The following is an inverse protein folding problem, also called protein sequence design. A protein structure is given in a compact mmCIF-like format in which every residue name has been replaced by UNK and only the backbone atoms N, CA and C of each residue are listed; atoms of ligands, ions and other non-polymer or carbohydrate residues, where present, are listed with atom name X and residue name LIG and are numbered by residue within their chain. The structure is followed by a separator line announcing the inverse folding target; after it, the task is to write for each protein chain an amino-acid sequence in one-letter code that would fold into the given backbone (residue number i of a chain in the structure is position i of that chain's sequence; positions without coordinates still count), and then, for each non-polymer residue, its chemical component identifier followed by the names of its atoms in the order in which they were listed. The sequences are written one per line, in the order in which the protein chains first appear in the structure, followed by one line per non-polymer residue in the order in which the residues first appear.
data_IF_205265446381
#
_entry.id   IF_205265446381
#
_cell.length_a   1.000
_cell.length_b   1.000
_cell.length_c   1.000
_cell.angle_alpha   90.00
_cell.angle_beta   90.00
_cell.angle_gamma   90.00
#
_symmetry.space_group_name_H-M   'P 1'
#
loop_
_entity.id
_entity.type
_entity.pdbx_description
1 polymer ?
#
# COMPACT_ATOMS: atom_id res chain seq x y z
N UNK A 1 -24.74 -57.79 -58.89
CA UNK A 1 -24.29 -58.04 -57.62
C UNK A 1 -24.15 -56.52 -56.35
N UNK A 2 -24.80 -56.42 -55.96
CA UNK A 2 -24.37 -55.21 -54.53
C UNK A 2 -24.00 -53.89 -54.97
N UNK A 3 -24.50 -52.78 -54.79
CA UNK A 3 -24.80 -51.89 -53.69
C UNK A 3 -23.40 -51.45 -53.02
N UNK A 4 -23.40 -49.70 -52.87
CA UNK A 4 -22.53 -48.74 -53.35
C UNK A 4 -22.09 -47.87 -52.06
N UNK A 5 -21.67 -46.66 -51.70
CA UNK A 5 -21.64 -45.14 -50.94
C UNK A 5 -20.18 -45.13 -50.43
N UNK A 6 -20.04 -44.00 -50.14
CA UNK A 6 -20.32 -42.33 -49.79
C UNK A 6 -19.74 -41.41 -50.31
N UNK A 7 -19.84 -40.21 -50.32
CA UNK A 7 -19.24 -38.97 -50.24
C UNK A 7 -19.69 -38.73 -48.97
N UNK A 8 -18.53 -38.12 -48.25
CA UNK A 8 -18.35 -37.29 -47.31
C UNK A 8 -17.85 -36.09 -47.45
N UNK A 9 -18.95 -34.87 -46.57
CA UNK A 9 -19.35 -33.58 -46.92
C UNK A 9 -17.65 -33.28 -45.79
N UNK A 10 -17.21 -32.07 -45.91
CA UNK A 10 -16.32 -31.33 -45.39
C UNK A 10 -16.88 -30.54 -44.60
N UNK A 11 -16.72 -30.66 -43.32
CA UNK A 11 -17.51 -29.29 -42.57
C UNK A 11 -15.80 -28.65 -42.27
N UNK A 12 -16.13 -27.36 -42.62
CA UNK A 12 -15.23 -26.54 -42.20
C UNK A 12 -15.68 -25.64 -41.18
N UNK A 13 -15.18 -25.50 -40.11
CA UNK A 13 -15.40 -25.14 -39.05
C UNK A 13 -14.52 -23.59 -39.21
N UNK A 14 -14.89 -22.96 -39.78
CA UNK A 14 -14.25 -21.07 -39.54
C UNK A 14 -14.39 -21.31 -38.34
N UNK A 15 -12.71 -21.29 -37.70
CA UNK A 15 -12.37 -20.47 -36.23
C UNK A 15 -11.63 -19.07 -36.25
N UNK A 16 -13.28 -17.84 -36.80
CA UNK A 16 -12.34 -17.17 -36.61
C UNK A 16 -11.46 -16.58 -35.65
N UNK A 17 -10.15 -16.28 -35.67
CA UNK A 17 -9.11 -15.45 -35.16
C UNK A 17 -9.56 -13.99 -35.12
N UNK A 18 -10.53 -13.77 -33.86
CA UNK A 18 -10.23 -12.33 -33.88
C UNK A 18 -9.12 -11.92 -33.08
N UNK A 19 -8.44 -10.87 -33.66
CA UNK A 19 -7.30 -10.51 -33.25
C UNK A 19 -7.61 -9.53 -32.02
N UNK A 20 -6.99 -9.87 -30.86
CA UNK A 20 -6.88 -9.62 -29.96
C UNK A 20 -5.67 -8.09 -29.40
N UNK A 21 -6.12 -7.19 -29.86
CA UNK A 21 -5.70 -5.97 -30.17
C UNK A 21 -4.94 -6.10 -28.76
N UNK A 22 -3.33 -5.56 -28.49
CA UNK A 22 -2.32 -5.90 -28.00
C UNK A 22 -2.59 -5.55 -26.46
N UNK A 23 -2.44 -6.25 -25.76
CA UNK A 23 -1.76 -5.53 -24.51
C UNK A 23 -0.59 -4.81 -24.18
N UNK A 24 -0.88 -3.63 -23.59
CA UNK A 24 0.21 -2.89 -23.42
C UNK A 24 1.32 -3.18 -22.33
N UNK A 25 2.25 -4.06 -22.26
CA UNK A 25 2.85 -4.16 -20.52
C UNK A 25 3.70 -2.91 -20.58
N UNK A 26 3.71 -3.24 -18.99
CA UNK A 26 4.59 -1.87 -18.62
C UNK A 26 6.16 -2.21 -18.96
N UNK A 27 6.27 -0.70 -19.03
CA UNK A 27 7.74 -0.41 -19.90
C UNK A 27 8.43 -0.23 -18.43
N UNK A 28 9.65 -1.21 -18.40
CA UNK A 28 10.76 -0.62 -16.87
C UNK A 28 11.95 0.37 -17.77
N UNK A 29 12.26 1.19 -17.27
CA UNK A 29 13.29 2.06 -17.47
C UNK A 29 14.41 2.16 -16.15
N UNK A 30 15.41 1.19 -16.36
CA UNK A 30 16.57 2.02 -14.95
C UNK A 30 16.51 3.05 -14.58
N UNK A 31 16.91 3.76 -13.74
CA UNK A 31 17.08 5.48 -13.11
C UNK A 31 18.46 5.77 -13.69
N UNK A 32 18.39 6.77 -13.95
CA UNK A 32 19.90 7.24 -13.96
C UNK A 32 20.35 8.39 -12.66
N UNK A 33 21.85 7.37 -12.35
CA UNK A 33 22.31 8.07 -10.97
C UNK A 33 22.62 9.40 -10.85
N UNK A 34 21.70 10.32 -10.07
CA UNK A 34 22.03 10.94 -9.78
C UNK A 34 22.95 11.40 -8.50
N UNK A 35 24.35 11.90 -8.46
CA UNK A 35 25.29 11.77 -7.48
C UNK A 35 24.54 12.71 -6.25
N UNK A 36 25.53 12.23 -5.08
CA UNK A 36 24.84 13.42 -4.13
C UNK A 36 25.43 14.98 -4.19
N UNK A 37 25.14 15.76 -3.60
CA UNK A 37 25.18 17.01 -3.52
C UNK A 37 26.24 16.87 -1.97
N UNK A 38 27.54 17.37 -1.69
CA UNK A 38 28.28 17.84 -0.96
C UNK A 38 27.54 18.24 0.31
N UNK A 39 27.95 17.69 1.59
CA UNK A 39 27.31 18.06 2.56
C UNK A 39 28.53 19.31 2.93
N UNK A 40 27.83 20.02 4.14
CA UNK A 40 28.55 21.14 4.99
C UNK A 40 28.44 20.20 6.62
N UNK A 41 29.84 20.11 6.87
CA UNK A 41 30.43 19.47 8.12
C UNK A 41 29.26 19.74 8.99
N UNK A 42 29.22 19.21 10.29
CA UNK A 42 29.99 18.35 11.25
C UNK A 42 29.12 17.39 12.18
N UNK A 43 29.41 16.07 12.29
CA UNK A 43 29.68 15.79 13.79
C UNK A 43 30.11 14.42 13.67
N UNK A 44 31.05 13.75 14.53
CA UNK A 44 32.20 12.55 14.30
C UNK A 44 31.73 11.96 15.30
N UNK A 45 31.31 10.60 15.10
CA UNK A 45 31.34 9.43 15.86
C UNK A 45 32.44 8.31 14.89
N UNK A 46 32.81 7.66 15.58
CA UNK A 46 33.89 6.80 15.12
C UNK A 46 33.66 5.71 14.26
N UNK A 47 34.93 5.67 13.26
CA UNK A 47 35.22 4.55 11.83
C UNK A 47 35.43 3.60 12.21
N UNK A 48 34.29 2.25 11.24
CA UNK A 48 33.96 1.30 11.14
C UNK A 48 34.21 1.17 9.61
N UNK A 49 35.24 0.61 8.76
CA UNK A 49 35.63 0.48 7.62
C UNK A 49 34.39 -0.34 6.51
N UNK A 50 34.00 0.19 5.33
CA UNK A 50 32.91 0.10 4.74
C UNK A 50 33.50 -1.00 3.81
N UNK A 51 32.84 -1.78 3.16
CA UNK A 51 32.49 -2.78 2.51
C UNK A 51 31.14 -2.86 1.72
N UNK A 52 31.19 -2.16 -0.25
CA UNK A 52 30.27 -2.91 -0.83
C UNK A 52 29.33 -2.14 -0.85
N UNK A 53 29.11 -1.03 -2.20
CA UNK A 53 27.87 -0.67 -2.40
C UNK A 53 26.66 -1.27 -2.17
N UNK A 54 25.84 -0.79 -2.11
CA UNK A 54 24.53 -1.56 -2.37
C UNK A 54 23.20 -0.40 -3.16
N UNK A 55 22.63 -0.37 -4.40
CA UNK A 55 21.79 0.41 -5.23
C UNK A 55 20.48 0.29 -4.04
N UNK A 56 20.31 1.72 -4.14
CA UNK A 56 18.93 1.98 -3.38
C UNK A 56 18.28 1.80 -4.92
N UNK A 57 16.91 0.81 -4.62
CA UNK A 57 16.03 0.76 -5.33
C UNK A 57 15.21 1.99 -5.20
N UNK A 58 14.93 3.31 -6.22
CA UNK A 58 13.36 3.89 -6.29
C UNK A 58 12.82 2.96 -7.01
N UNK A 59 11.35 2.45 -6.38
CA UNK A 59 10.56 1.61 -7.12
C UNK A 59 10.07 2.94 -8.17
N UNK A 60 10.10 3.00 -9.34
CA UNK A 60 8.93 3.29 -10.42
C UNK A 60 7.64 2.25 -10.84
N UNK A 61 6.64 2.21 -10.47
CA UNK A 61 5.70 1.64 -10.57
C UNK A 61 4.48 2.20 -12.22
N UNK A 62 4.18 1.33 -13.02
CA UNK A 62 3.16 1.45 -13.71
C UNK A 62 1.47 0.36 -13.40
N UNK A 63 0.55 1.70 -13.66
CA UNK A 63 -0.51 1.16 -12.90
C UNK A 63 -1.74 0.96 -14.40
N UNK A 64 -1.88 -0.26 -14.94
CA UNK A 64 -2.90 -0.02 -16.14
C UNK A 64 -4.30 0.24 -15.77
N UNK A 65 -5.44 0.70 -17.00
CA UNK A 65 -6.56 0.74 -16.82
C UNK A 65 -6.89 -0.20 -16.78
N UNK A 66 -7.89 -0.04 -16.13
CA UNK A 66 -9.18 -1.36 -15.78
C UNK A 66 -10.34 -0.99 -16.90
N UNK A 67 -10.18 -1.97 -18.49
CA UNK A 67 -11.15 -1.85 -19.45
C UNK A 67 -12.20 -2.73 -18.70
N UNK A 68 -12.76 -3.70 -17.62
CA UNK A 68 -13.77 -4.15 -16.90
C UNK A 68 -14.06 -3.60 -15.54
N UNK A 69 -15.21 -3.67 -14.93
CA UNK A 69 -15.59 -3.32 -13.99
C UNK A 69 -14.38 -4.14 -12.83
N UNK A 70 -13.74 -3.39 -12.07
CA UNK A 70 -13.03 -3.50 -11.14
C UNK A 70 -14.19 -4.03 -9.88
N UNK A 71 -13.84 -5.33 -9.63
CA UNK A 71 -14.84 -5.83 -8.47
C UNK A 71 -14.00 -5.94 -6.85
N UNK A 72 -14.27 -5.02 -6.12
CA UNK A 72 -13.90 -4.68 -4.53
C UNK A 72 -14.28 -6.42 -3.96
N UNK A 73 -13.68 -6.78 -3.25
CA UNK A 73 -13.78 -8.20 -2.57
C UNK A 73 -13.29 -9.57 -3.64
N UNK A 74 -12.86 -10.93 -2.78
CA UNK A 74 -12.39 -11.84 -3.30
C UNK A 74 -10.99 -12.21 -3.85
N UNK A 75 -10.36 -12.33 -4.68
CA UNK A 75 -9.14 -12.23 -5.02
C UNK A 75 -8.12 -11.28 -5.79
N UNK A 76 -7.33 -11.42 -5.53
CA UNK A 76 -6.20 -9.81 -6.37
C UNK A 76 -6.08 -11.02 -7.64
N UNK A 77 -5.99 -12.22 -7.80
CA UNK A 77 -5.41 -13.34 -8.86
C UNK A 77 -7.21 -13.42 -9.93
N UNK A 78 -7.57 -12.59 -9.52
CA UNK A 78 -9.07 -12.62 -10.48
C UNK A 78 -9.17 -11.49 -11.63
N UNK A 79 -10.58 -11.54 -12.25
CA UNK A 79 -10.94 -10.50 -12.90
C UNK A 79 -9.58 -9.53 -13.21
N UNK A 80 -10.01 -8.01 -13.17
CA UNK A 80 -9.26 -6.84 -13.47
C UNK A 80 -7.63 -7.33 -13.24
N UNK A 81 -7.88 -7.49 -11.44
CA UNK A 81 -6.61 -7.55 -10.79
C UNK A 81 -5.73 -8.42 -11.41
N UNK A 82 -6.21 -9.35 -12.13
CA UNK A 82 -5.03 -10.23 -12.45
C UNK A 82 -3.91 -9.86 -13.16
N UNK A 83 -4.32 -8.75 -14.06
CA UNK A 83 -3.77 -8.42 -15.02
C UNK A 83 -2.77 -6.79 -14.21
N UNK A 84 -2.85 -6.48 -13.09
CA UNK A 84 -2.27 -5.43 -12.55
C UNK A 84 -0.85 -6.46 -11.54
N UNK A 85 0.10 -6.17 -12.30
CA UNK A 85 1.78 -6.04 -11.80
C UNK A 85 1.39 -6.31 -9.88
N UNK A 86 1.83 -7.24 -9.20
CA UNK A 86 2.77 -6.90 -7.87
C UNK A 86 3.50 -5.63 -8.07
N UNK A 87 3.40 -5.11 -6.48
CA UNK A 87 4.94 -4.09 -6.32
C UNK A 87 5.65 -5.39 -5.84
N UNK A 88 7.00 -4.77 -5.47
CA UNK A 88 7.67 -5.43 -4.63
C UNK A 88 6.96 -5.89 -3.09
N UNK A 89 7.64 -6.70 -2.61
CA UNK A 89 7.72 -6.65 -0.64
C UNK A 89 8.19 -5.70 -0.39
N UNK A 90 7.39 -5.57 0.78
CA UNK A 90 7.53 -4.47 1.75
C UNK A 90 8.77 -4.62 2.63
N UNK A 91 9.63 -3.72 2.63
CA UNK A 91 10.68 -3.33 3.55
C UNK A 91 10.65 -3.04 5.02
N UNK A 92 11.40 -2.47 5.57
CA UNK A 92 11.66 -2.08 7.23
C UNK A 92 11.65 -0.55 6.52
N UNK A 93 10.79 0.33 7.23
CA UNK A 93 11.13 1.95 6.89
C UNK A 93 12.66 2.79 6.83
N UNK A 94 13.05 2.37 7.84
CA UNK A 94 14.57 2.81 7.97
C UNK A 94 15.15 1.57 6.71
N UNK A 95 14.82 0.96 5.95
CA UNK A 95 15.76 0.47 4.92
C UNK A 95 16.70 -1.01 4.89
N UNK A 96 18.01 -0.82 4.54
CA UNK A 96 18.72 -2.42 4.76
C UNK A 96 18.92 -2.04 5.66
N UNK A 97 19.26 -1.30 6.86
CA UNK A 97 19.45 -1.35 8.32
C UNK A 97 18.77 -2.20 9.61
N UNK A 98 17.72 -2.88 9.18
CA UNK A 98 17.01 -3.07 9.61
C UNK A 98 16.51 -4.68 8.67
N UNK A 99 16.34 -6.32 9.80
CA UNK A 99 15.77 -6.97 9.03
C UNK A 99 14.51 -7.18 8.16
N UNK A 100 14.43 -7.59 7.02
CA UNK A 100 13.55 -7.77 6.27
C UNK A 100 12.14 -7.78 7.19
N UNK A 101 10.75 -7.51 6.85
CA UNK A 101 9.70 -7.93 7.47
C UNK A 101 9.46 -8.96 7.53
N UNK A 102 8.68 -9.86 8.45
CA UNK A 102 8.74 -11.10 8.80
C UNK A 102 7.57 -11.89 7.86
N UNK A 103 6.62 -10.99 8.20
CA UNK A 103 5.36 -11.22 6.76
C UNK A 103 5.54 -10.49 5.82
N UNK A 104 5.30 -11.13 4.77
CA UNK A 104 4.99 -10.35 3.14
C UNK A 104 3.89 -9.65 3.09
N UNK A 105 4.53 -7.92 2.53
CA UNK A 105 2.98 -7.26 2.05
C UNK A 105 3.62 -6.55 0.89
N UNK A 106 2.72 -7.09 0.04
CA UNK A 106 2.48 -6.73 -1.36
C UNK A 106 1.06 -5.86 -2.16
N UNK A 107 1.40 -4.95 -3.05
CA UNK A 107 0.27 -4.16 -3.57
C UNK A 107 -0.04 -4.54 -4.91
N UNK A 108 -1.24 -4.29 -4.94
CA UNK A 108 -1.81 -4.03 -7.13
C UNK A 108 -1.71 -2.59 -6.72
N UNK A 109 -2.31 -2.25 -7.99
CA UNK A 109 -2.70 -0.81 -8.54
C UNK A 109 -3.55 -0.78 -10.00
N UNK A 110 -4.71 -0.55 -9.94
CA UNK A 110 -4.87 -0.18 -11.12
C UNK A 110 -6.01 1.19 -10.77
N UNK A 111 -6.44 1.63 -12.61
CA UNK A 111 -7.54 2.92 -12.49
C UNK A 111 -7.80 2.89 -13.58
N UNK A 112 -9.52 3.72 -13.18
CA UNK A 112 -9.95 4.18 -14.30
C UNK A 112 -10.50 5.80 -14.44
N UNK A 113 -11.26 5.77 -15.14
CA UNK A 113 -12.01 7.39 -15.49
C UNK A 113 -12.57 8.08 -14.12
N UNK A 114 -12.89 7.13 -13.26
CA UNK A 114 -13.69 7.44 -11.86
C UNK A 114 -12.87 6.92 -10.19
N UNK A 115 -12.17 6.16 -10.43
CA UNK A 115 -11.45 5.53 -9.18
C UNK A 115 -9.58 5.45 -9.32
N UNK A 116 -8.83 5.57 -8.44
CA UNK A 116 -7.47 4.68 -7.89
C UNK A 116 -7.86 3.21 -7.45
N UNK A 117 -7.18 2.56 -8.29
CA UNK A 117 -7.91 1.08 -7.26
C UNK A 117 -6.97 0.49 -6.56
N UNK A 118 -6.59 0.23 -5.21
CA UNK A 118 -5.61 -0.24 -4.50
C UNK A 118 -5.79 -1.81 -3.78
N UNK A 119 -4.88 -2.81 -3.90
CA UNK A 119 -5.50 -3.83 -3.53
C UNK A 119 -4.32 -4.72 -2.70
N UNK A 120 -4.28 -4.76 -1.33
CA UNK A 120 -2.78 -5.63 -0.62
C UNK A 120 -3.28 -6.69 -0.08
N UNK A 121 -1.88 -7.53 -0.63
CA UNK A 121 -2.49 -8.62 0.60
C UNK A 121 -1.55 -8.53 1.26
N UNK A 122 -1.66 -9.26 2.88
CA UNK A 122 -0.83 -8.88 3.83
C UNK A 122 -0.46 -10.35 4.61
N UNK A 123 0.40 -11.06 4.84
CA UNK A 123 0.36 -12.34 5.39
C UNK A 123 0.05 -11.92 7.02
N UNK A 124 -0.30 -12.60 7.31
CA UNK A 124 -0.37 -12.66 8.86
C UNK A 124 -1.27 -13.78 9.49
N UNK A 125 0.12 -14.78 10.41
CA UNK A 125 -0.42 -15.59 11.10
C UNK A 125 -1.60 -15.25 12.12
N UNK A 126 -1.86 -13.90 12.45
CA UNK A 126 -2.53 -13.25 13.77
C UNK A 126 -3.65 -12.20 13.93
N UNK A 127 -4.18 -12.79 13.24
CA UNK A 127 -5.23 -11.59 12.14
C UNK A 127 -6.02 -10.88 13.51
N UNK A 128 -5.95 -9.75 13.93
CA UNK A 128 -6.90 -9.13 15.33
C UNK A 128 -6.51 -7.73 14.87
N UNK A 129 -7.72 -7.10 15.49
CA UNK A 129 -8.52 -5.74 15.67
C UNK A 129 -9.00 -5.16 16.85
N UNK A 130 -8.92 -4.16 17.48
CA UNK A 130 -9.54 -3.75 18.50
C UNK A 130 -10.36 -2.29 18.30
N UNK A 131 -10.17 -1.59 17.09
CA UNK A 131 -10.76 -0.16 16.73
C UNK A 131 -11.63 -0.56 15.78
N UNK A 132 -13.02 -0.12 16.12
CA UNK A 132 -13.98 -0.13 15.82
C UNK A 132 -14.92 1.24 15.01
N UNK A 133 -14.25 2.20 15.46
CA UNK A 133 -15.15 3.55 15.49
C UNK A 133 -13.99 4.21 14.36
N UNK A 134 -15.08 4.81 13.46
CA UNK A 134 -14.54 6.02 12.56
C UNK A 134 -13.25 7.39 12.74
N UNK A 135 -11.89 7.53 12.66
CA UNK A 135 -11.52 8.15 13.02
C UNK A 135 -10.53 8.42 14.85
N UNK A 136 -10.93 6.99 14.86
CA UNK A 136 -10.30 6.48 15.85
C UNK A 136 -8.72 6.26 15.47
N UNK A 137 -7.45 6.40 15.70
CA UNK A 137 -5.95 6.86 15.68
C UNK A 137 -5.82 5.04 15.24
N UNK A 138 -5.74 4.51 13.73
CA UNK A 138 -6.17 3.55 13.58
C UNK A 138 -4.55 2.73 13.68
N UNK A 139 -3.51 3.38 13.79
CA UNK A 139 -2.28 2.77 13.82
C UNK A 139 -2.08 2.05 15.15
N UNK A 140 -2.74 2.46 16.24
CA UNK A 140 -2.90 1.53 17.41
C UNK A 140 -3.84 0.32 17.02
N UNK A 141 -4.15 0.02 16.28
CA UNK A 141 -3.63 -1.99 15.87
C UNK A 141 -3.31 -2.10 14.59
N UNK A 142 -2.73 -3.25 13.87
CA UNK A 142 -2.10 -3.17 12.89
C UNK A 142 -3.23 -2.74 11.93
N UNK A 143 -2.56 -1.95 10.84
CA UNK A 143 -3.38 -1.68 9.73
C UNK A 143 -2.53 -1.34 8.53
N UNK A 144 -3.16 -1.19 7.68
CA UNK A 144 -2.18 -0.80 6.19
C UNK A 144 -2.44 0.56 6.08
N UNK A 145 -1.86 1.52 5.41
CA UNK A 145 -1.74 2.63 5.56
C UNK A 145 -1.92 2.83 3.74
N UNK A 146 -1.89 4.03 3.39
CA UNK A 146 -2.10 4.94 1.77
C UNK A 146 -1.53 5.89 1.60
N UNK A 147 -0.40 6.83 0.91
CA UNK A 147 -0.46 7.99 1.43
C UNK A 147 -0.13 8.53 -0.54
N UNK A 148 -0.91 9.30 -0.26
CA UNK A 148 -1.11 10.18 -2.09
C UNK A 148 -0.65 11.31 -2.29
N UNK A 149 0.33 11.34 -2.94
CA UNK A 149 0.24 12.77 -3.21
C UNK A 149 0.31 12.70 -4.61
N UNK A 150 -0.52 13.64 -5.12
CA UNK A 150 -1.11 13.73 -6.59
C UNK A 150 -0.18 14.46 -7.51
N UNK A 151 0.13 15.42 -7.15
CA UNK A 151 0.79 16.76 -8.03
C UNK A 151 2.37 16.25 -7.64
N UNK A 152 3.14 15.54 -6.86
CA UNK A 152 4.58 15.02 -6.68
C UNK A 152 4.99 15.87 -6.39
N UNK A 153 4.60 16.68 -6.12
CA UNK A 153 5.50 17.88 -5.10
C UNK A 153 5.98 17.91 -3.44
N UNK A 154 5.28 16.97 -3.07
CA UNK A 154 5.60 16.62 -1.62
C UNK A 154 5.18 17.45 -0.52
N UNK A 155 4.16 18.24 -1.12
CA UNK A 155 3.70 19.40 -0.53
C UNK A 155 2.62 18.80 0.53
N UNK A 156 1.66 18.68 -0.64
CA UNK A 156 -0.23 18.38 -0.08
C UNK A 156 -0.43 16.60 -0.23
N UNK A 157 -0.62 16.15 0.69
CA UNK A 157 -0.92 14.91 0.47
C UNK A 157 -1.82 14.31 1.44
N UNK A 158 -2.65 13.21 1.38
CA UNK A 158 -3.92 12.29 1.53
C UNK A 158 -3.03 10.82 1.60
N UNK A 159 -4.12 10.15 2.85
CA UNK A 159 -3.57 9.59 3.91
C UNK A 159 -4.67 8.43 4.06
N UNK A 160 -4.77 7.12 4.13
CA UNK A 160 -5.91 6.70 4.56
C UNK A 160 -5.23 5.42 4.81
N UNK A 161 -5.85 5.30 6.42
CA UNK A 161 -5.64 3.93 6.84
C UNK A 161 -6.97 3.14 6.91
N UNK A 162 -5.97 1.65 7.39
CA UNK A 162 -7.16 0.58 7.76
C UNK A 162 -7.27 -0.70 8.39
N UNK A 163 -7.51 -0.71 9.44
CA UNK A 163 -7.20 -2.01 9.94
C UNK A 163 -8.57 -3.42 9.74
N UNK A 164 -7.69 -4.79 9.92
CA UNK A 164 -8.58 -5.71 9.59
C UNK A 164 -9.80 -5.55 10.12
N UNK A 165 -10.61 -4.91 10.77
CA UNK A 165 -11.84 -4.71 10.67
C UNK A 165 -12.74 -3.94 9.98
N UNK A 166 -11.56 -3.05 9.08
CA UNK A 166 -12.35 -2.31 7.82
C UNK A 166 -12.39 -1.10 8.84
N UNK A 167 -11.93 -0.51 9.93
CA UNK A 167 -12.26 0.98 10.82
C UNK A 167 -11.13 1.56 9.46
N UNK A 168 -11.82 2.61 9.18
CA UNK A 168 -10.95 3.79 8.71
C UNK A 168 -10.69 5.11 9.06
N UNK A 169 -9.43 5.72 9.51
CA UNK A 169 -8.86 6.64 10.00
C UNK A 169 -8.15 7.66 8.17
N UNK A 170 -8.64 8.96 7.65
CA UNK A 170 -8.13 9.10 6.65
C UNK A 170 -7.92 10.90 7.23
N UNK A 171 -6.89 11.55 6.69
CA UNK A 171 -6.30 12.84 6.81
C UNK A 171 -6.09 13.52 5.42
N UNK A 172 -6.00 14.60 5.58
CA UNK A 172 -4.93 15.50 4.40
C UNK A 172 -3.87 16.29 5.31
N UNK A 173 -2.69 15.80 4.59
CA UNK A 173 -1.62 16.78 5.27
C UNK A 173 -0.95 18.37 4.27
N UNK A 174 -1.19 19.57 4.77
CA UNK A 174 -0.75 20.40 4.10
C UNK A 174 0.64 20.87 3.02
N UNK A 175 1.19 20.32 4.17
CA UNK A 175 2.58 19.50 4.19
C UNK A 175 3.25 18.72 5.13
N UNK A 176 4.15 18.22 4.41
CA UNK A 176 4.77 17.48 6.05
C UNK A 176 5.20 18.04 7.44
N UNK A 177 4.96 17.17 8.41
CA UNK A 177 4.86 17.94 9.67
C UNK A 177 6.08 18.43 10.15
N UNK A 178 7.40 18.05 9.60
CA UNK A 178 8.90 19.10 10.19
C UNK A 178 8.29 20.26 9.77
N UNK A 179 7.36 20.68 8.44
CA UNK A 179 7.21 22.60 7.95
C UNK A 179 6.05 22.97 8.65
N UNK A 180 5.70 21.94 9.77
CA UNK A 180 4.95 23.21 10.86
C UNK A 180 3.32 23.58 10.44
N UNK A 181 2.41 22.75 9.31
CA UNK A 181 1.12 23.10 9.09
C UNK A 181 0.26 22.41 9.41
N UNK A 182 -0.82 22.05 9.66
CA UNK A 182 -1.71 21.49 10.04
C UNK A 182 -2.11 19.97 8.91
N UNK A 183 -2.29 19.11 9.80
CA UNK A 183 -3.00 17.94 10.00
C UNK A 183 -4.20 18.46 9.89
N UNK A 184 -5.31 18.18 8.99
CA UNK A 184 -6.77 18.08 8.65
C UNK A 184 -7.33 16.56 8.82
N UNK A 185 -7.52 16.11 10.38
CA UNK A 185 -8.24 14.55 10.18
C UNK A 185 -9.39 14.25 10.48
N UNK A 186 -10.50 15.91 9.73
CA UNK A 186 -11.47 16.06 9.67
C UNK A 186 -11.77 15.75 7.85
N UNK A 187 -11.09 15.58 7.50
CA UNK A 187 -11.05 15.59 5.99
C UNK A 187 -11.07 14.14 5.86
N UNK A 188 -12.20 13.30 5.19
CA UNK A 188 -12.77 12.34 4.83
C UNK A 188 -12.53 11.85 3.10
N UNK A 189 -12.05 10.23 3.29
CA UNK A 189 -11.92 9.86 2.24
C UNK A 189 -13.98 9.70 1.09
N UNK A 190 -14.46 10.68 0.91
CA UNK A 190 -15.81 11.37 0.35
C UNK A 190 -16.45 10.65 -0.52
N UNK A 191 -17.09 10.68 -0.92
CA UNK A 191 -18.40 10.34 -2.77
C UNK A 191 -18.53 8.56 -2.21
N UNK A 192 -18.06 8.26 -3.32
CA UNK A 192 -18.36 6.70 -3.70
C UNK A 192 -16.90 5.91 -3.43
N UNK A 193 -15.83 6.53 -2.25
CA UNK A 193 -15.36 5.46 -1.78
C UNK A 193 -16.28 4.14 -1.34
N UNK A 194 -15.61 2.85 -1.75
CA UNK A 194 -16.05 1.79 -1.44
C UNK A 194 -14.09 0.60 -0.66
N UNK A 195 -14.22 -0.38 0.02
CA UNK A 195 -13.74 -1.00 0.45
C UNK A 195 -13.90 -2.17 0.94
N UNK A 196 -13.10 -2.93 0.78
CA UNK A 196 -13.58 -4.57 1.13
C UNK A 196 -12.21 -4.71 2.16
N UNK A 197 -11.76 -5.54 3.15
CA UNK A 197 -11.38 -6.75 4.07
C UNK A 197 -11.60 -8.00 4.26
N UNK A 198 -11.00 -9.05 3.53
CA UNK A 198 -11.14 -9.86 3.45
C UNK A 198 -10.46 -11.45 3.98
N UNK A 199 -10.65 -12.28 4.56
CA UNK A 199 -9.65 -13.37 5.17
C UNK A 199 -9.12 -14.88 4.84
N UNK A 200 -7.82 -14.82 4.67
CA UNK A 200 -7.63 -16.46 4.80
C UNK A 200 -7.28 -16.82 6.19
N UNK A 201 -8.51 -17.25 6.97
CA UNK A 201 -8.66 -17.58 8.36
C UNK A 201 -9.76 -16.87 9.07
N UNK A 202 -9.59 -16.91 10.61
CA UNK A 202 -10.37 -16.57 11.24
C UNK A 202 -9.54 -15.65 12.31
N UNK A 203 -9.99 -14.10 11.87
CA UNK A 203 -9.61 -13.26 12.76
C UNK A 203 -10.50 -13.07 14.09
N UNK A 204 -9.71 -12.39 14.83
CA UNK A 204 -9.77 -12.03 16.47
C UNK A 204 -10.11 -13.27 17.12
N UNK A 205 -9.26 -14.96 16.91
CA UNK A 205 -9.01 -15.68 17.49
C UNK A 205 -7.79 -16.33 17.97
N UNK A 206 -7.31 -16.01 18.78
CA UNK A 206 -5.63 -16.70 19.03
C UNK A 206 -5.15 -18.17 19.06
N UNK A 207 -6.47 -19.04 18.80
CA UNK A 207 -6.50 -20.28 19.04
C UNK A 207 -5.72 -21.23 17.75
N UNK A 208 -5.91 -20.55 16.30
CA UNK A 208 -5.32 -21.15 15.33
C UNK A 208 -4.53 -20.33 14.66
N UNK A 209 -3.95 -20.86 13.74
CA UNK A 209 -3.12 -19.59 12.88
C UNK A 209 -3.83 -19.31 11.25
N UNK A 210 -3.90 -18.28 11.36
CA UNK A 210 -4.33 -17.47 9.90
C UNK A 210 -3.14 -17.67 8.90
N UNK A 211 -3.39 -16.89 7.52
CA UNK A 211 -2.73 -16.92 6.64
C UNK A 211 -2.42 -15.44 6.14
N UNK A 212 -3.27 -14.80 6.35
CA UNK A 212 -3.73 -13.26 5.59
C UNK A 212 -4.96 -12.62 5.73
N UNK A 213 -4.43 -11.24 5.65
CA UNK A 213 -5.74 -10.64 5.19
C UNK A 213 -5.33 -9.68 3.75
N UNK A 214 -6.73 -9.47 2.57
CA UNK A 214 -6.80 -8.90 2.03
C UNK A 214 -7.36 -7.27 1.85
N UNK A 215 -6.96 -6.37 1.43
CA UNK A 215 -7.49 -5.19 1.16
C UNK A 215 -7.72 -4.80 -0.13
N UNK A 216 -9.15 -4.18 -0.14
CA UNK A 216 -8.92 -3.43 -1.49
C UNK A 216 -10.40 -2.30 -0.93
N UNK A 217 -9.39 -1.32 -2.01
CA UNK A 217 -10.02 0.21 -2.00
C UNK A 217 -10.28 0.28 -3.33
N UNK A 218 -11.59 1.29 -3.54
CA UNK A 218 -11.73 2.40 -4.80
C UNK A 218 -11.94 3.58 -4.32
N UNK A 219 -10.99 4.41 -4.59
CA UNK A 219 -10.92 5.55 -4.03
C UNK A 219 -11.33 6.96 -5.45
N UNK A 220 -12.34 7.54 -5.06
CA UNK A 220 -12.86 8.36 -6.54
C UNK A 220 -11.57 9.32 -6.79
N UNK A 221 -11.22 9.69 -7.71
CA UNK A 221 -10.92 10.88 -8.05
C UNK A 221 -11.44 12.09 -7.22
N UNK A 222 -12.57 12.22 -7.30
CA UNK A 222 -13.46 13.39 -6.50
C UNK A 222 -12.93 13.58 -4.88
N UNK A 223 -12.12 12.32 -3.86
CA UNK A 223 -12.03 12.58 -2.80
C UNK A 223 -10.63 12.94 -2.88
N UNK A 224 -10.37 13.71 -3.69
CA UNK A 224 -8.31 14.48 -3.72
C UNK A 224 -8.78 15.85 -4.04
N UNK A 225 -9.63 16.60 -3.11
CA UNK A 225 -10.30 17.71 -2.71
C UNK A 225 -9.38 18.38 -1.34
N UNK A 226 -8.74 19.20 -1.46
CA UNK A 226 -7.71 19.97 -0.56
C UNK A 226 -9.28 20.58 0.54
N UNK A 227 -9.01 20.42 1.58
CA UNK A 227 -10.53 20.97 2.42
C UNK A 227 -10.28 22.34 2.47
N UNK A 228 -11.44 23.05 2.77
CA UNK A 228 -11.21 24.45 3.36
C UNK A 228 -11.04 24.65 4.57
N UNK A 229 -9.87 25.12 5.44
CA UNK A 229 -9.81 24.90 6.84
C UNK A 229 -8.73 26.29 7.11
N UNK A 230 -9.91 26.66 8.43
CA UNK A 230 -9.45 27.75 9.15
C UNK A 230 -7.95 27.52 9.44
N UNK A 231 -7.00 26.53 9.99
CA UNK A 231 -6.09 26.80 10.32
C UNK A 231 -5.08 26.92 9.26
N UNK A 232 -5.53 26.30 7.75
CA UNK A 232 -5.18 26.52 6.58
C UNK A 232 -4.84 28.47 6.10
N UNK A 233 -5.71 28.76 6.23
CA UNK A 233 -6.13 30.42 6.10
C UNK A 233 -5.52 31.18 6.99
N UNK A 234 -5.43 30.94 7.86
CA UNK A 234 -4.16 31.76 8.99
C UNK A 234 -2.92 31.11 8.67
N UNK A 235 -2.55 30.22 8.09
CA UNK A 235 -1.12 30.66 7.66
C UNK A 235 -0.71 32.27 6.78
N UNK A 236 0.85 32.20 7.08
CA UNK A 236 1.56 33.24 6.49
C UNK A 236 1.20 33.58 4.74
N UNK A 237 0.62 34.52 3.56
CA UNK A 237 0.23 33.76 2.36
C UNK A 237 1.07 33.32 1.89
N UNK A 238 2.27 33.20 1.86
CA UNK A 238 3.25 32.23 0.92
C UNK A 238 3.11 30.80 1.38
N UNK A 239 2.66 30.87 2.69
CA UNK A 239 2.27 28.87 2.83
C UNK A 239 0.87 28.51 2.61
N UNK A 240 -0.25 29.72 2.24
CA UNK A 240 -1.65 29.72 1.69
C UNK A 240 -1.47 28.52 0.34
N UNK A 241 -1.16 29.04 -0.65
CA UNK A 241 -1.15 28.93 -2.15
C UNK A 241 -0.60 26.93 -2.16
N UNK A 242 -1.02 26.32 -2.87
CA UNK A 242 -0.80 25.21 -3.41
C UNK A 242 -1.18 24.39 -4.50
N UNK A 243 -0.67 23.72 -4.91
CA UNK A 243 -0.91 23.20 -6.76
C UNK A 243 -1.72 21.87 -6.78
N UNK A 244 -2.38 21.46 -5.62
CA UNK A 244 -3.56 20.60 -5.63
C UNK A 244 -4.68 20.76 -6.01
N UNK A 245 -4.98 22.07 -5.54
CA UNK A 245 -6.42 22.89 -5.43
C UNK A 245 -6.25 22.87 -7.11
N UNK A 246 -5.36 23.33 -8.21
CA UNK A 246 -5.53 23.15 -9.22
C UNK A 246 -5.77 22.19 -10.21
N UNK A 247 -5.57 20.99 -9.57
CA UNK A 247 -6.25 19.40 -9.85
C UNK A 247 -7.90 19.78 -9.97
N UNK A 248 -8.38 20.18 -9.12
CA UNK A 248 -9.89 19.98 -8.93
C UNK A 248 -10.31 18.84 -9.24
N UNK A 249 -9.78 17.77 -8.06
CA UNK A 249 -10.07 16.49 -8.02
C UNK A 249 -10.10 15.49 -9.89
N UNK A 250 -9.48 15.65 -10.50
CA UNK A 250 -9.43 15.26 -11.91
C UNK A 250 -8.60 13.88 -11.85
N UNK A 251 -8.75 13.21 -12.45
CA UNK A 251 -8.62 11.96 -12.86
C UNK A 251 -7.01 12.04 -13.98
N UNK A 252 -5.80 11.33 -13.17
CA UNK A 252 -4.40 11.52 -13.80
C UNK A 252 -5.04 11.01 -15.20
N UNK A 253 -3.89 11.82 -16.13
CA UNK A 253 -4.18 11.82 -17.74
C UNK A 253 -2.76 10.43 -18.12
N UNK A 254 -3.31 9.37 -19.12
CA UNK A 254 -1.76 8.74 -18.94
C UNK A 254 -0.80 9.22 -19.38
N UNK A 255 0.73 8.92 -18.80
CA UNK A 255 1.63 9.53 -18.44
C UNK A 255 1.95 10.38 -17.63
N UNK A 256 1.00 10.69 -16.45
CA UNK A 256 1.04 11.55 -15.43
C UNK A 256 1.82 10.81 -14.23
N UNK A 257 2.31 10.64 -13.77
CA UNK A 257 3.08 10.22 -12.80
C UNK A 257 3.15 11.26 -10.95
N UNK A 258 2.65 10.24 -10.35
CA UNK A 258 2.11 10.89 -8.81
C UNK A 258 3.32 10.10 -8.06
N UNK A 259 3.36 10.82 -6.96
CA UNK A 259 4.32 10.48 -5.65
C UNK A 259 2.93 8.95 -4.50
N UNK A 260 2.99 8.14 -4.77
CA UNK A 260 2.22 7.44 -3.71
C UNK A 260 3.42 6.36 -2.89
N UNK A 261 3.15 5.73 -1.49
CA UNK A 261 3.74 5.10 -0.73
C UNK A 261 2.23 4.60 0.45
N UNK A 262 2.87 3.16 0.51
CA UNK A 262 2.19 2.30 1.11
C UNK A 262 3.22 2.05 2.43
N UNK A 263 1.97 2.02 3.66
CA UNK A 263 2.79 1.01 4.78
C UNK A 263 1.95 0.22 5.79
N UNK A 264 2.70 -0.21 6.62
CA UNK A 264 1.93 -1.62 7.43
C UNK A 264 2.55 -1.11 8.91
N UNK A 265 1.55 -0.79 9.63
CA UNK A 265 1.92 -0.41 10.96
C UNK A 265 1.43 -2.38 11.64
N UNK A 266 2.48 -2.68 12.36
CA UNK A 266 2.86 -4.32 12.53
C UNK A 266 3.07 -4.01 14.48
N UNK A 267 2.09 -4.57 15.26
CA UNK A 267 2.28 -4.64 16.42
C UNK A 267 2.24 -5.59 17.17
N UNK A 268 3.76 -5.98 18.06
CA UNK A 268 3.83 -7.40 18.98
C UNK A 268 2.90 -7.86 19.76
N UNK A 269 2.54 -8.56 19.68
CA UNK A 269 1.56 -8.84 21.02
C UNK A 269 1.66 -10.73 21.49
N UNK A 270 0.82 -11.12 22.38
CA UNK A 270 1.15 -12.00 23.47
C UNK A 270 1.30 -13.33 22.78
N UNK A 271 0.98 -13.56 21.83
CA UNK A 271 1.05 -14.82 20.99
C UNK A 271 2.03 -14.95 20.06
N UNK A 272 2.88 -13.96 20.09
CA UNK A 272 4.29 -13.73 18.91
C UNK A 272 5.40 -14.99 19.37
N UNK A 273 6.09 -15.31 18.76
CA UNK A 273 7.47 -15.70 19.52
C UNK A 273 8.78 -14.71 18.81
N UNK A 274 9.41 -14.47 19.66
CA UNK A 274 10.18 -12.87 19.23
C UNK A 274 11.93 -13.92 19.49
N UNK A 275 13.02 -13.14 18.73
CA UNK A 275 14.02 -14.17 19.48
C UNK A 275 14.85 -12.88 20.35
N UNK A 276 15.49 -12.81 21.05
CA UNK A 276 16.26 -12.48 22.63
C UNK A 276 16.56 -10.87 22.14
N UNK A 277 16.65 -10.34 21.12
CA UNK A 277 16.89 -9.23 20.84
C UNK A 277 14.94 -8.71 20.75
N UNK A 278 14.14 -9.34 21.03
CA UNK A 278 12.67 -8.99 20.55
C UNK A 278 12.44 -8.32 19.13
N UNK A 279 12.89 -9.44 18.30
CA UNK A 279 12.34 -9.28 16.62
C UNK A 279 11.80 -10.63 16.49
N UNK A 280 10.48 -10.49 15.81
CA UNK A 280 9.56 -11.29 15.46
C UNK A 280 10.47 -12.36 14.89
N UNK A 281 9.91 -13.59 14.84
CA UNK A 281 10.36 -15.00 13.91
C UNK A 281 8.80 -14.79 13.44
N UNK A 282 9.26 -15.01 11.75
CA UNK A 282 8.60 -15.63 11.06
C UNK A 282 7.96 -16.92 11.46
N UNK A 283 7.98 -17.71 12.57
CA UNK A 283 7.32 -19.07 12.78
C UNK A 283 6.13 -18.79 13.90
N UNK A 284 4.85 -18.91 13.72
CA UNK A 284 4.01 -18.69 14.78
C UNK A 284 4.29 -19.56 15.89
N UNK A 285 4.07 -19.16 16.94
CA UNK A 285 4.16 -19.75 18.23
C UNK A 285 3.02 -20.80 18.68
N UNK A 286 3.09 -21.93 17.83
CA UNK A 286 1.89 -23.29 18.20
C UNK A 286 1.75 -23.23 19.78
N UNK A 287 3.30 -23.20 20.72
CA UNK A 287 2.83 -23.71 22.06
C UNK A 287 1.81 -22.68 22.78
N UNK A 288 1.92 -21.51 22.68
CA UNK A 288 1.08 -20.41 23.55
C UNK A 288 -0.40 -20.73 23.03
N UNK A 289 -0.98 -21.30 21.92
CA UNK A 289 -1.96 -21.41 21.80
C UNK A 289 -2.76 -22.41 21.88
N UNK A 290 -2.29 -23.49 22.86
CA UNK A 290 -2.48 -25.01 23.00
C UNK A 290 -2.44 -24.78 24.95
N UNK A 291 -2.37 -23.59 25.08
CA UNK A 291 -1.78 -23.47 26.59
C UNK A 291 -3.36 -24.24 27.71
N UNK A 292 -3.43 -24.68 29.19
CA UNK A 292 -4.20 -25.29 29.41
C UNK A 292 -4.92 -24.26 30.12
N UNK A 293 -6.56 -24.23 29.51
CA UNK A 293 -7.07 -22.79 30.42
C UNK A 293 -7.75 -21.45 28.95
N UNK A 294 -7.37 -22.28 27.57
CA UNK A 294 -7.75 -21.64 26.69
C UNK A 294 -6.71 -20.33 26.30
N UNK A 295 -6.49 -19.76 25.35
CA UNK A 295 -5.65 -19.08 24.73
C UNK A 295 -6.10 -17.71 25.33
N UNK A 296 -5.54 -16.84 25.98
CA UNK A 296 -5.66 -14.96 26.08
C UNK A 296 -6.28 -14.69 24.71
N UNK A 297 -6.90 -13.71 25.12
CA UNK A 297 -7.08 -12.51 23.73
C UNK A 297 -6.07 -12.00 23.63
N UNK A 298 -6.02 -11.68 22.29
CA UNK A 298 -4.41 -10.88 21.72
C UNK A 298 -4.87 -9.73 22.49
N UNK A 299 -3.46 -9.41 22.91
CA UNK A 299 -2.95 -8.14 23.69
C UNK A 299 -1.54 -7.72 23.36
N UNK A 300 -1.28 -6.75 23.17
CA UNK A 300 0.41 -5.40 22.33
C UNK A 300 0.78 -6.00 23.46
N UNK A 301 2.26 -6.06 23.27
CA UNK A 301 3.24 -5.78 24.42
C UNK A 301 3.74 -5.11 24.73
N UNK A 302 3.58 -4.33 26.04
CA UNK A 302 4.15 -3.77 27.00
C UNK A 302 5.61 -3.04 26.57
N UNK A 303 6.04 -2.13 26.08
CA UNK A 303 7.12 -1.10 26.42
C UNK A 303 8.04 -1.66 24.88
N UNK A 304 7.01 -2.42 23.66
CA UNK A 304 7.97 -2.35 22.48
C UNK A 304 7.54 -1.70 21.41
N UNK A 305 7.79 -1.25 20.54
CA UNK A 305 7.23 -0.17 19.37
C UNK A 305 6.31 -1.33 18.49
N UNK A 306 5.89 -0.78 17.42
CA UNK A 306 5.61 -1.07 16.77
C UNK A 306 6.64 -1.15 15.15
N UNK A 307 6.57 -2.35 14.42
CA UNK A 307 7.46 -2.19 13.13
C UNK A 307 6.52 -1.52 12.29
N UNK A 308 7.26 -0.55 11.68
CA UNK A 308 6.77 -0.24 10.14
C UNK A 308 7.23 -0.58 8.72
N UNK A 309 6.18 -1.42 7.86
CA UNK A 309 7.18 -1.80 6.86
C UNK A 309 6.16 -1.28 5.60
N UNK A 310 7.22 -0.66 4.73
CA UNK A 310 6.84 0.10 3.67
C UNK A 310 7.56 -0.40 2.36
N UNK A 311 6.61 -0.12 1.39
CA UNK A 311 6.89 -0.51 -0.30
C UNK A 311 8.41 0.77 -0.52
N UNK A 312 8.01 1.65 -0.07
CA UNK A 312 9.11 2.25 -0.58
C UNK A 312 9.69 2.79 1.00
N UNK A 313 11.09 2.82 0.91
CA UNK A 313 11.67 3.23 2.73
C UNK A 313 11.87 4.47 2.98
N UNK A 314 11.82 5.33 3.74
CA UNK A 314 12.05 6.30 4.49
C UNK A 314 13.28 7.01 4.83
N UNK A 315 13.82 5.72 5.51
CA UNK A 315 14.99 6.26 6.00
C UNK A 315 15.00 6.40 7.41
N UNK A 316 14.00 6.59 8.07
CA UNK A 316 13.76 7.22 9.40
C UNK A 316 12.35 6.27 9.05
N UNK A 317 12.29 6.06 10.87
CA UNK A 317 10.43 6.38 11.56
C UNK A 317 9.43 7.05 11.04
N UNK A 318 9.49 7.58 9.90
CA UNK A 318 8.68 8.91 9.54
C UNK A 318 8.04 8.55 8.15
N UNK A 319 6.79 8.36 8.03
CA UNK A 319 6.22 8.23 6.84
C UNK A 319 5.83 9.61 5.81
N UNK A 320 5.88 10.53 6.56
CA UNK A 320 5.63 11.87 6.33
C UNK A 320 6.88 12.65 5.62
N UNK A 321 7.54 12.12 4.82
CA UNK A 321 8.80 12.14 3.71
C UNK A 321 8.79 11.87 2.24
N UNK A 322 7.78 12.36 1.59
CA UNK A 322 7.14 12.20 0.02
C UNK A 322 8.22 12.47 -0.69
N UNK A 323 9.72 12.87 -0.22
CA UNK A 323 10.35 13.29 -1.07
C UNK A 323 10.88 11.40 -1.77
N UNK A 324 11.04 10.75 -0.63
CA UNK A 324 11.05 9.12 -0.46
C UNK A 324 10.32 8.50 -1.23
N UNK A 325 8.99 8.88 -1.39
CA UNK A 325 7.75 7.91 -1.80
C UNK A 325 7.89 7.33 -3.36
N UNK A 326 7.40 5.91 -3.89
CA UNK A 326 7.56 6.03 -4.51
C UNK A 326 7.00 6.07 -5.80
N UNK A 327 7.25 6.49 -7.13
CA UNK A 327 6.25 6.87 -8.12
C UNK A 327 5.78 6.06 -8.55
N UNK A 328 4.62 6.94 -9.41
CA UNK A 328 3.65 6.01 -9.73
C UNK A 328 3.05 6.73 -11.23
N UNK A 329 3.09 5.93 -12.36
CA UNK A 329 2.97 6.18 -13.73
C UNK A 329 1.35 5.74 -14.10
N UNK A 330 0.73 6.71 -14.55
CA UNK A 330 -0.66 6.18 -14.78
C UNK A 330 -0.40 5.81 -16.11
N UNK A 331 -0.64 4.35 -16.69
CA UNK A 331 -0.26 4.06 -18.13
C UNK A 331 -2.10 3.59 -19.00
N UNK A 332 -1.82 3.39 -19.96
CA UNK A 332 -2.97 2.89 -20.88
C UNK A 332 -3.60 1.34 -20.91
#
# INVERSE_FOLDING_TARGET
MNRPRTARFALAVTASIALIAGASCAVWQPPVVAKPLSEPRSYRAPFVPALGGVAGATGTSGIGRGMSRVALGGSLESGAWAAAPWTEDFTDIEGSVKPAPAYRTRVKMLWDESFLYVGAELMEPDIWSTLAVHDEIVFHDNDFEVFIDPNGDGREYYEIEINARGTVFDLFLHRPYREGAPAIHEWDVTGAFAKSVSFKGTPDDPRDVDQSWTVMMAIPWKAFVPPTDARIAGLPADQQAFGERARAAAAPKPGETWRINFSRVQWRHNHEALDAAGVRLATPNVVARSAPGGAEPYAKRAGLPEDNWVWSPQWAIDMHLPQFWGRVTFVR
#
